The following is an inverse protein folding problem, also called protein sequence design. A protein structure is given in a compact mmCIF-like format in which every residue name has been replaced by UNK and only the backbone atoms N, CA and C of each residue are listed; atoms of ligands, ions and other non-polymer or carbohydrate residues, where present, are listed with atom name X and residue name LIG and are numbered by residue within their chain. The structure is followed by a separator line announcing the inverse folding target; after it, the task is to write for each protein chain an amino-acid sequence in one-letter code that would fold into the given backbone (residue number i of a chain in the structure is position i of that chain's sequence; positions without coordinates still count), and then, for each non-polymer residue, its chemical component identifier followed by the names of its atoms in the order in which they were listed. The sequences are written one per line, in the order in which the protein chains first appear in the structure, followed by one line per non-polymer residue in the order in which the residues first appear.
data_IF_439674217927
#
_entry.id   IF_439674217927
#
_cell.length_a   1.000
_cell.length_b   1.000
_cell.length_c   1.000
_cell.angle_alpha   90.00
_cell.angle_beta   90.00
_cell.angle_gamma   90.00
#
_symmetry.space_group_name_H-M   'P 1'
#
loop_
_entity.id
_entity.type
_entity.pdbx_description
1 polymer ?
#
# COMPACT_ATOMS: atom_id res chain seq x y z
N UNK A 1 9.19 -12.12 6.86
CA UNK A 1 9.53 -12.93 7.15
C UNK A 1 8.72 -13.93 8.33
N UNK A 2 8.00 -14.59 7.94
CA UNK A 2 7.24 -15.10 9.36
C UNK A 2 7.82 -16.37 9.37
N UNK A 3 8.33 -17.41 8.09
CA UNK A 3 8.99 -18.75 8.27
C UNK A 3 10.22 -18.68 9.06
N UNK A 4 10.85 -17.01 8.71
CA UNK A 4 12.51 -17.00 9.13
C UNK A 4 12.07 -16.81 11.09
N UNK A 5 11.28 -16.26 11.14
CA UNK A 5 10.93 -15.43 12.53
C UNK A 5 10.33 -16.94 13.37
N UNK A 6 9.85 -17.81 12.80
CA UNK A 6 9.20 -18.83 13.53
C UNK A 6 9.78 -19.94 13.67
N UNK A 7 11.54 -19.71 12.73
CA UNK A 7 12.50 -20.78 12.36
C UNK A 7 13.00 -21.08 14.03
N UNK A 8 13.65 -22.14 14.56
CA UNK A 8 14.38 -22.68 15.85
C UNK A 8 15.90 -22.65 15.70
N UNK A 9 16.57 -22.50 14.60
CA UNK A 9 17.91 -22.13 14.06
C UNK A 9 18.13 -20.96 14.16
N UNK A 10 16.83 -19.91 13.99
CA UNK A 10 17.38 -18.83 13.98
C UNK A 10 16.94 -17.83 15.42
N UNK A 11 16.25 -18.94 16.07
CA UNK A 11 15.66 -18.23 17.80
C UNK A 11 17.43 -17.18 18.84
N UNK A 12 18.31 -18.03 18.23
CA UNK A 12 19.79 -17.24 19.25
C UNK A 12 19.60 -16.51 18.18
N UNK A 13 19.72 -15.89 17.08
CA UNK A 13 20.19 -14.73 16.12
C UNK A 13 19.15 -13.82 16.55
N UNK A 14 17.95 -14.29 16.79
CA UNK A 14 16.85 -13.09 16.43
C UNK A 14 16.73 -12.44 17.90
N UNK A 15 17.11 -13.28 19.10
CA UNK A 15 17.26 -12.86 20.48
C UNK A 15 18.19 -11.73 20.63
N UNK A 16 19.33 -11.68 19.73
CA UNK A 16 20.09 -10.69 20.30
C UNK A 16 19.94 -9.13 20.70
N UNK A 17 20.29 -7.89 21.28
CA UNK A 17 19.79 -6.88 21.29
C UNK A 17 21.18 -6.42 20.96
N UNK A 18 20.47 -5.74 19.33
CA UNK A 18 21.89 -5.42 18.80
C UNK A 18 20.72 -4.08 18.27
N UNK A 19 22.19 -2.70 18.37
CA UNK A 19 21.66 -1.57 18.04
C UNK A 19 21.16 -1.10 17.14
N UNK A 20 20.37 0.33 16.73
CA UNK A 20 19.65 0.15 15.36
C UNK A 20 20.59 0.36 14.83
N UNK A 21 20.08 0.17 13.29
CA UNK A 21 20.87 0.15 12.04
C UNK A 21 20.46 1.70 11.41
N UNK A 22 21.62 2.56 11.14
CA UNK A 22 21.67 3.96 11.36
C UNK A 22 21.42 3.70 9.33
N UNK A 23 21.51 2.80 9.02
CA UNK A 23 21.37 2.76 7.80
C UNK A 23 19.70 2.71 7.08
N UNK A 24 19.49 2.35 8.16
CA UNK A 24 17.68 1.44 7.96
C UNK A 24 16.87 2.87 8.38
N UNK A 25 17.08 3.52 9.40
CA UNK A 25 16.68 4.72 10.20
C UNK A 25 16.79 5.93 9.22
N UNK A 26 17.84 6.18 8.34
CA UNK A 26 18.36 7.51 7.68
C UNK A 26 16.76 7.01 6.52
N UNK A 27 16.54 6.28 5.87
CA UNK A 27 15.73 5.35 5.27
C UNK A 27 14.33 5.03 5.59
N UNK A 28 13.95 5.23 6.65
CA UNK A 28 12.90 5.43 6.81
C UNK A 28 11.48 5.90 6.74
N UNK A 29 11.80 6.89 6.66
CA UNK A 29 10.89 7.96 6.12
C UNK A 29 10.62 7.94 4.63
N UNK A 30 11.38 7.30 3.53
CA UNK A 30 10.94 7.20 2.14
C UNK A 30 10.16 5.85 2.40
N UNK A 31 9.78 5.30 3.23
CA UNK A 31 8.90 3.71 3.43
C UNK A 31 7.17 4.26 3.80
N UNK A 32 7.15 5.40 4.32
CA UNK A 32 6.23 5.63 4.68
C UNK A 32 4.87 5.31 3.83
N UNK A 33 3.35 4.89 3.98
CA UNK A 33 2.58 4.06 3.55
C UNK A 33 2.07 4.95 2.37
N UNK A 34 1.87 6.42 2.85
CA UNK A 34 1.41 7.84 1.98
C UNK A 34 2.12 8.04 0.71
N UNK A 35 3.78 7.78 1.10
CA UNK A 35 4.90 8.38 0.58
C UNK A 35 4.76 7.23 -0.87
N UNK A 36 4.33 5.80 -0.44
CA UNK A 36 4.99 4.72 -1.20
C UNK A 36 3.39 4.19 -2.11
N UNK A 37 2.36 5.12 -1.69
CA UNK A 37 1.45 5.18 -2.46
C UNK A 37 1.48 5.94 -3.49
N UNK A 38 1.61 7.28 -3.06
CA UNK A 38 1.91 8.05 -3.99
C UNK A 38 3.23 8.34 -5.27
N UNK A 39 3.95 7.26 -4.89
CA UNK A 39 5.75 7.66 -5.45
C UNK A 39 5.27 7.52 -7.11
N UNK A 40 5.83 8.33 -7.79
CA UNK A 40 6.39 7.98 -9.24
C UNK A 40 7.39 7.44 -9.45
N UNK A 41 7.94 7.29 -10.72
CA UNK A 41 9.39 6.45 -11.41
C UNK A 41 10.02 7.27 -10.78
N UNK A 42 10.18 8.54 -10.57
CA UNK A 42 11.75 9.16 -10.40
C UNK A 42 12.27 8.95 -9.22
N UNK A 43 10.71 9.12 -7.91
CA UNK A 43 11.01 8.92 -6.22
C UNK A 43 10.92 7.05 -6.47
N UNK A 44 10.40 6.58 -6.82
CA UNK A 44 10.71 4.93 -6.99
C UNK A 44 12.62 4.39 -7.70
N UNK A 45 12.88 4.76 -8.30
CA UNK A 45 14.27 4.81 -9.10
C UNK A 45 15.25 5.20 -7.68
N UNK A 46 14.94 6.90 -7.09
CA UNK A 46 15.89 6.94 -6.59
C UNK A 46 16.16 6.93 -5.35
N UNK A 47 15.08 6.40 -3.96
CA UNK A 47 14.34 6.12 -3.60
C UNK A 47 14.46 4.88 -2.47
N UNK A 48 14.03 3.89 -3.50
CA UNK A 48 12.95 2.60 -3.31
C UNK A 48 13.88 1.64 -4.01
N UNK A 49 14.19 1.86 -4.93
CA UNK A 49 14.93 0.88 -6.13
C UNK A 49 16.33 0.65 -5.74
N UNK A 50 17.34 1.49 -5.11
CA UNK A 50 18.55 1.14 -4.60
C UNK A 50 18.92 0.38 -3.53
N UNK A 51 17.80 0.38 -2.59
CA UNK A 51 17.61 -0.90 -1.44
C UNK A 51 16.74 -1.84 -2.11
N UNK A 52 15.58 -1.97 -3.26
CA UNK A 52 14.94 -3.10 -3.62
C UNK A 52 14.94 -3.18 -4.82
N UNK A 53 16.21 -3.28 -5.17
CA UNK A 53 16.70 -3.80 -6.78
C UNK A 53 15.90 -4.83 -7.37
N UNK A 54 15.04 -5.59 -6.65
CA UNK A 54 14.29 -7.19 -6.98
C UNK A 54 12.97 -6.79 -7.83
N UNK A 55 12.97 -5.59 -8.30
CA UNK A 55 11.52 -4.97 -8.78
C UNK A 55 11.62 -3.93 -9.72
N UNK A 56 11.23 -4.13 -10.73
CA UNK A 56 11.59 -3.28 -12.14
C UNK A 56 10.31 -2.18 -11.38
N UNK A 57 10.87 -1.02 -12.30
CA UNK A 57 9.68 0.55 -12.05
C UNK A 57 8.82 0.33 -13.27
N UNK A 58 8.77 -0.95 -13.62
CA UNK A 58 7.58 -1.24 -14.84
C UNK A 58 6.56 -1.98 -13.76
N UNK A 59 7.02 -2.03 -12.67
CA UNK A 59 6.27 -3.28 -11.33
C UNK A 59 6.08 -2.38 -10.37
N UNK A 60 6.19 -1.01 -10.30
CA UNK A 60 5.67 0.16 -9.51
C UNK A 60 4.06 -0.01 -8.73
N UNK A 61 2.77 -0.61 -9.92
CA UNK A 61 2.11 -0.96 -9.12
C UNK A 61 1.28 -1.93 -7.99
N UNK A 62 2.65 -2.90 -8.00
CA UNK A 62 2.97 -3.61 -7.39
C UNK A 62 2.83 -3.25 -5.91
N UNK A 63 3.95 -2.27 -5.63
CA UNK A 63 3.84 -1.45 -4.07
C UNK A 63 3.05 -0.94 -4.31
N UNK A 64 2.04 -0.30 -4.70
CA UNK A 64 1.21 0.64 -4.86
C UNK A 64 0.13 -0.04 -4.47
N UNK A 65 -0.24 -0.93 -4.66
CA UNK A 65 -1.49 -2.10 -4.83
C UNK A 65 -1.14 -2.79 -3.42
N UNK A 66 0.19 -3.16 -2.72
CA UNK A 66 0.00 -3.52 -1.58
C UNK A 66 0.34 -2.73 -0.40
N UNK A 67 0.64 -1.44 -0.51
CA UNK A 67 0.63 -0.71 0.47
C UNK A 67 -1.26 -0.19 0.79
N UNK A 68 -2.32 -0.18 -0.58
CA UNK A 68 -3.51 -0.20 -0.79
C UNK A 68 -3.98 -0.82 0.32
N UNK A 69 -3.48 -2.04 0.19
CA UNK A 69 -3.94 -3.59 0.76
C UNK A 69 -3.40 -3.50 2.23
N UNK A 70 -2.30 -3.34 2.96
CA UNK A 70 -1.68 -2.66 4.07
C UNK A 70 -2.87 -1.20 4.82
N UNK A 71 -3.33 0.14 4.18
CA UNK A 71 -3.83 0.79 4.49
C UNK A 71 -5.16 -0.15 4.84
N UNK A 72 -5.57 -0.66 4.33
CA UNK A 72 -6.70 -1.49 4.47
C UNK A 72 -7.10 -2.60 5.70
N UNK A 73 -5.84 -3.14 5.85
CA UNK A 73 -5.84 -4.07 6.89
C UNK A 73 -5.50 -3.04 8.22
N UNK A 74 -4.97 -1.85 8.57
CA UNK A 74 -4.76 -1.28 9.53
C UNK A 74 -5.95 -0.91 10.07
N UNK A 75 -7.02 -0.99 9.64
CA UNK A 75 -8.42 -0.25 10.01
C UNK A 75 -8.45 1.28 10.18
N UNK A 76 -7.46 2.03 10.01
CA UNK A 76 -7.13 3.15 10.56
C UNK A 76 -7.73 4.15 8.91
N UNK A 77 -8.66 4.79 9.77
CA UNK A 77 -9.69 5.88 8.66
C UNK A 77 -8.84 6.81 8.52
N UNK A 78 -7.79 7.50 9.12
CA UNK A 78 -6.71 8.26 8.41
C UNK A 78 -6.16 8.24 6.92
N UNK A 79 -6.41 6.88 6.60
CA UNK A 79 -6.15 6.93 5.13
C UNK A 79 -6.93 7.04 3.91
N UNK A 80 -7.68 7.17 4.28
CA UNK A 80 -9.17 7.35 3.71
C UNK A 80 -9.16 8.69 2.43
N UNK A 81 -7.89 9.87 3.21
CA UNK A 81 -7.95 10.58 2.34
C UNK A 81 -6.87 10.22 0.88
N UNK A 82 -5.99 9.68 1.66
CA UNK A 82 -4.66 9.45 0.76
C UNK A 82 -5.65 8.22 -0.41
N UNK A 83 -6.06 7.00 -0.18
CA UNK A 83 -6.68 6.29 -1.05
C UNK A 83 -7.65 6.94 -1.64
N UNK A 84 -8.40 7.70 -0.99
CA UNK A 84 -9.12 8.55 -2.38
C UNK A 84 -8.42 9.54 -3.48
N UNK A 85 -7.39 10.09 -3.02
CA UNK A 85 -6.39 10.92 -3.59
C UNK A 85 -5.77 9.46 -5.06
N UNK A 86 -5.11 8.83 -4.43
CA UNK A 86 -4.60 8.33 -5.03
C UNK A 86 -5.24 7.34 -6.13
N UNK A 87 -6.55 6.89 -6.03
CA UNK A 87 -7.44 6.38 -7.24
C UNK A 87 -7.72 7.60 -8.04
N UNK A 88 -7.78 9.20 -8.22
CA UNK A 88 -7.69 9.40 -9.27
C UNK A 88 -6.23 9.96 -9.93
N UNK A 89 -5.32 9.83 -9.16
CA UNK A 89 -4.16 9.72 -9.59
C UNK A 89 -3.63 8.55 -10.25
N UNK A 90 -4.28 7.44 -9.67
CA UNK A 90 -3.24 6.39 -10.63
C UNK A 90 -4.06 5.33 -11.78
N UNK A 91 -3.45 5.23 -12.87
CA UNK A 91 -4.06 4.65 -14.31
C UNK A 91 -4.26 2.97 -14.29
N UNK A 92 -3.75 2.52 -13.49
CA UNK A 92 -3.71 1.11 -13.29
C UNK A 92 -4.97 0.38 -12.46
N UNK A 93 -5.95 -0.21 -13.13
CA UNK A 93 -7.05 -0.81 -12.42
C UNK A 93 -6.93 -1.28 -11.75
N UNK A 94 -5.52 -2.40 -11.28
CA UNK A 94 -5.03 -3.53 -10.37
C UNK A 94 -5.17 -2.62 -8.86
N UNK A 95 -4.20 -1.44 -9.35
CA UNK A 95 -3.80 -0.66 -7.87
C UNK A 95 -5.38 -0.04 -7.64
N UNK A 96 -6.34 0.51 -8.48
CA UNK A 96 -7.91 1.24 -7.99
C UNK A 96 -8.60 0.04 -7.63
N UNK A 97 -8.65 -0.96 -7.97
CA UNK A 97 -9.56 -1.90 -7.32
C UNK A 97 -9.42 -2.48 -5.46
N UNK A 98 -7.88 -2.42 -5.39
CA UNK A 98 -7.66 -2.64 -4.49
C UNK A 98 -7.31 -1.29 -3.28
N UNK A 99 -7.96 0.23 -3.82
CA UNK A 99 -8.05 1.36 -3.33
C UNK A 99 -9.67 1.10 -2.96
N UNK A 100 -10.11 0.63 -3.63
CA UNK A 100 -11.64 0.63 -3.53
C UNK A 100 -11.95 -0.62 -2.64
N UNK A 101 -11.24 -1.76 -2.65
CA UNK A 101 -11.63 -2.50 -1.32
C UNK A 101 -10.88 -2.55 -0.02
N UNK A 102 -9.76 -1.58 0.08
CA UNK A 102 -9.23 -0.96 1.49
C UNK A 102 -10.37 -0.16 1.71
N UNK A 103 -10.48 0.72 0.95
CA UNK A 103 -12.09 1.78 1.47
C UNK A 103 -13.08 0.94 2.01
N UNK A 104 -13.91 -0.18 1.25
CA UNK A 104 -14.63 -0.59 1.91
C UNK A 104 -14.60 -1.35 3.37
N UNK A 105 -12.99 -1.69 3.49
CA UNK A 105 -12.83 -2.22 4.46
C UNK A 105 -12.35 -1.86 6.05
N UNK A 106 -11.75 -0.32 5.37
CA UNK A 106 -11.77 0.82 6.19
C UNK A 106 -13.16 1.44 6.82
N UNK A 107 -14.37 1.74 6.09
CA UNK A 107 -15.43 2.22 6.18
C UNK A 107 -15.69 3.05 6.45
N UNK A 108 -16.88 3.43 7.19
CA UNK A 108 -17.50 4.99 7.64
C UNK A 108 -17.70 5.97 6.29
N UNK A 109 -18.33 7.17 6.72
CA UNK A 109 -18.92 7.72 6.26
C UNK A 109 -18.11 8.41 4.79
N UNK A 110 -17.19 8.66 5.23
CA UNK A 110 -16.12 9.28 4.23
C UNK A 110 -15.69 7.92 3.09
N UNK A 111 -15.26 7.35 3.30
CA UNK A 111 -15.17 6.27 2.44
C UNK A 111 -16.49 5.44 1.88
N UNK A 112 -17.41 5.75 2.35
CA UNK A 112 -19.11 5.37 1.74
C UNK A 112 -19.34 6.64 0.22
N UNK A 113 -19.01 7.84 0.86
CA UNK A 113 -19.17 8.52 -0.16
C UNK A 113 -18.30 8.56 -1.26
N UNK A 114 -16.91 8.46 -1.08
CA UNK A 114 -15.58 8.45 -2.28
C UNK A 114 -16.09 6.51 -2.71
N UNK A 115 -16.70 6.13 -2.19
CA UNK A 115 -17.16 4.69 -3.53
C UNK A 115 -18.30 5.21 -4.18
N UNK A 116 -19.30 5.50 -3.69
CA UNK A 116 -20.58 5.98 -4.72
C UNK A 116 -19.96 7.17 -5.74
N UNK A 117 -19.17 7.84 -5.41
CA UNK A 117 -18.72 8.39 -6.33
C UNK A 117 -17.57 8.05 -7.30
N UNK A 118 -16.97 6.93 -7.25
CA UNK A 118 -16.05 5.95 -8.08
C UNK A 118 -17.60 4.86 -8.75
N UNK A 119 -18.18 4.81 -8.12
CA UNK A 119 -19.26 3.70 -9.11
C UNK A 119 -19.73 4.61 -10.61
N UNK A 120 -19.95 6.23 -10.25
CA UNK A 120 -20.12 6.71 -11.61
C UNK A 120 -18.87 6.69 -12.41
N UNK A 121 -17.92 6.73 -12.23
CA UNK A 121 -16.41 6.78 -13.05
C UNK A 121 -15.24 5.52 -13.07
N UNK A 122 -16.18 4.05 -12.90
CA UNK A 122 -15.18 3.37 -12.56
C UNK A 122 -16.23 2.14 -13.87
N UNK A 123 -15.38 1.13 -14.70
CA UNK A 123 -15.61 0.13 -15.36
C UNK A 123 -14.81 -0.84 -15.47
N UNK A 124 -15.21 -2.03 -16.00
CA UNK A 124 -14.55 -3.61 -15.80
C UNK A 124 -14.28 -3.82 -14.12
N UNK A 125 -12.89 -4.85 -13.99
CA UNK A 125 -12.76 -4.89 -12.82
C UNK A 125 -12.81 -4.17 -11.48
N UNK A 126 -12.62 -2.47 -11.71
CA UNK A 126 -13.10 -2.12 -10.83
C UNK A 126 -14.43 -1.44 -10.45
N UNK A 127 -15.16 -1.56 -11.49
CA UNK A 127 -16.65 -1.19 -11.02
C UNK A 127 -17.41 -2.28 -10.14
N UNK A 128 -17.13 -3.67 -10.50
CA UNK A 128 -17.09 -5.01 -9.73
C UNK A 128 -16.71 -4.60 -8.28
N UNK A 129 -15.59 -4.51 -8.07
CA UNK A 129 -15.22 -4.12 -6.71
C UNK A 129 -15.98 -2.74 -5.85
N UNK A 130 -16.19 -1.59 -6.75
CA UNK A 130 -17.33 -0.88 -6.05
C UNK A 130 -17.66 -1.74 -5.17
N UNK A 131 -18.84 -1.92 -6.70
CA UNK A 131 -20.11 -2.54 -6.13
C UNK A 131 -20.12 -3.53 -4.75
N UNK A 132 -19.02 -4.52 -4.97
CA UNK A 132 -19.07 -5.11 -3.54
C UNK A 132 -18.35 -4.63 -2.27
N UNK A 133 -17.56 -3.38 -2.70
CA UNK A 133 -17.34 -2.83 -0.82
C UNK A 133 -18.84 -2.00 -0.82
N UNK A 134 -19.69 -2.04 -1.25
CA UNK A 134 -20.73 -1.23 -1.25
C UNK A 134 -21.96 -1.80 -0.92
N UNK A 135 -21.70 -2.97 -0.98
CA UNK A 135 -22.86 -3.92 -0.51
C UNK A 135 -22.72 -4.68 1.15
#
# INVERSE_FOLDING_TARGET
DRCQNVCPRNAAWLAKDLSPNLKVAVKEKDFQLSDLLHMDKVYFEQKIWPHMFYMSSQDIWRWKMNVARVMGNTNDRGFTTDLVKAFEENPDDRVRSMIVWALGKLGGEKARQALEQFLVKSEGIVLEEVRRALA
#
